data_IF_046430862209
#
_entry.id   IF_046430862209
#
_cell.length_a   1.000
_cell.length_b   1.000
_cell.length_c   1.000
_cell.angle_alpha   90.00
_cell.angle_beta   90.00
_cell.angle_gamma   90.00
#
_symmetry.space_group_name_H-M   'P 1'
#
loop_
_entity.id
_entity.type
_entity.pdbx_description
1 polymer ?
#
# COMPACT_ATOMS: atom_id res chain seq x y z
N UNK A 1 -0.52 13.09 9.99
CA UNK A 1 -1.69 12.38 8.96
C UNK A 1 -2.30 13.54 7.98
N UNK A 2 -1.26 14.11 7.12
CA UNK A 2 -1.95 14.97 5.87
C UNK A 2 -2.82 14.07 5.07
N UNK A 3 -3.40 14.43 3.90
CA UNK A 3 -3.69 14.01 2.91
C UNK A 3 -2.56 12.72 2.23
N UNK A 4 -1.76 12.39 1.77
CA UNK A 4 -1.54 11.27 1.85
C UNK A 4 -1.83 10.17 2.92
N UNK A 5 -1.01 10.78 4.24
CA UNK A 5 -1.34 9.61 5.38
C UNK A 5 -3.20 8.76 5.13
N UNK A 6 -3.97 10.27 5.18
CA UNK A 6 -5.34 10.20 5.01
C UNK A 6 -6.22 8.71 4.28
N UNK A 7 -5.59 8.96 3.06
CA UNK A 7 -5.69 8.37 1.93
C UNK A 7 -5.32 7.08 2.02
N UNK A 8 -4.04 6.65 2.57
CA UNK A 8 -3.55 5.25 2.59
C UNK A 8 -4.56 4.60 3.99
N UNK A 9 -4.55 5.48 4.82
CA UNK A 9 -5.24 4.65 6.08
C UNK A 9 -7.01 4.49 5.72
N UNK A 10 -7.66 5.10 4.69
CA UNK A 10 -8.99 4.76 4.36
C UNK A 10 -8.86 3.65 3.15
N UNK A 11 -7.74 3.11 2.46
CA UNK A 11 -7.34 2.46 1.72
C UNK A 11 -7.42 1.23 2.57
N UNK A 12 -6.51 1.45 3.78
CA UNK A 12 -6.59 -0.01 4.41
C UNK A 12 -7.60 -0.34 5.04
N UNK A 13 -8.28 0.87 5.85
CA UNK A 13 -9.88 0.43 6.16
C UNK A 13 -10.69 -0.44 5.23
N UNK A 14 -10.44 0.29 4.20
CA UNK A 14 -11.74 -0.07 2.74
C UNK A 14 -11.16 -1.62 2.72
N UNK A 15 -9.82 -2.02 2.46
CA UNK A 15 -9.40 -3.90 2.85
C UNK A 15 -9.28 -4.37 3.66
N UNK A 16 -10.17 -3.71 4.73
CA UNK A 16 -10.83 -4.71 5.97
C UNK A 16 -9.81 -5.00 7.25
N UNK A 17 -8.98 -3.51 6.95
CA UNK A 17 -7.36 -3.33 8.33
C UNK A 17 -8.69 -2.90 9.40
N UNK A 18 -8.80 -3.29 10.56
CA UNK A 18 -9.83 -2.49 11.26
C UNK A 18 -9.09 -1.70 12.18
N UNK A 19 -9.91 -0.28 11.75
CA UNK A 19 -9.18 1.02 12.27
C UNK A 19 -8.58 1.05 13.52
N UNK A 20 -9.07 0.40 14.80
CA UNK A 20 -8.33 0.23 16.15
C UNK A 20 -7.06 -0.16 16.17
N UNK A 21 -6.63 -0.79 14.78
CA UNK A 21 -5.15 -1.26 14.59
C UNK A 21 -4.15 -0.70 13.86
N UNK A 22 -4.65 0.78 13.16
CA UNK A 22 -3.74 1.36 12.69
C UNK A 22 -3.57 3.19 13.80
N UNK A 23 -2.40 2.87 13.83
CA UNK A 23 -1.56 3.83 14.89
C UNK A 23 -1.37 5.20 14.02
N UNK A 24 -1.44 6.37 14.13
CA UNK A 24 -1.14 7.38 13.77
C UNK A 24 -0.73 8.43 14.44
N UNK A 25 0.72 8.69 13.72
CA UNK A 25 1.75 9.29 14.50
C UNK A 25 1.82 10.89 13.84
N UNK A 26 1.86 11.66 14.41
CA UNK A 26 1.53 13.06 13.89
C UNK A 26 2.17 14.05 14.58
N UNK A 27 2.93 15.12 14.16
CA UNK A 27 3.19 16.25 15.41
C UNK A 27 2.41 17.21 15.53
N UNK A 28 1.41 17.72 15.21
CA UNK A 28 0.26 18.29 15.42
C UNK A 28 -0.63 17.64 16.28
N UNK A 29 -1.13 18.11 17.24
CA UNK A 29 -1.99 17.27 18.31
C UNK A 29 -3.51 17.84 17.62
N UNK A 30 -3.52 18.72 16.90
CA UNK A 30 -4.48 19.24 16.49
C UNK A 30 -5.16 17.86 15.35
N UNK A 31 -4.23 17.60 14.54
CA UNK A 31 -4.67 16.30 13.73
C UNK A 31 -4.70 15.67 14.33
N UNK A 32 -3.81 14.77 15.24
CA UNK A 32 -4.08 13.36 16.33
C UNK A 32 -5.15 13.79 17.20
N UNK A 33 -5.64 14.75 17.44
CA UNK A 33 -7.02 14.78 18.04
C UNK A 33 -8.31 14.42 16.78
N UNK A 34 -8.01 14.93 15.59
CA UNK A 34 -9.14 14.42 14.87
C UNK A 34 -9.47 12.88 14.15
N UNK A 35 -7.78 12.70 14.48
CA UNK A 35 -7.38 11.22 14.02
C UNK A 35 -8.30 10.45 15.65
N UNK A 36 -8.23 10.53 16.41
CA UNK A 36 -9.04 9.93 17.82
C UNK A 36 -10.29 9.98 17.09
N UNK A 37 -10.83 11.34 17.19
CA UNK A 37 -12.31 11.56 16.80
C UNK A 37 -12.59 10.75 15.59
N UNK A 38 -11.83 10.55 15.04
CA UNK A 38 -12.40 9.11 13.75
C UNK A 38 -12.29 7.96 14.34
N UNK A 39 -11.46 7.68 15.43
CA UNK A 39 -11.47 6.27 16.10
C UNK A 39 -9.79 5.62 16.01
N UNK A 40 -9.34 6.27 15.62
CA UNK A 40 -8.03 6.10 15.52
C UNK A 40 -7.16 5.57 16.41
N UNK A 41 -6.34 4.62 16.74
CA UNK A 41 -5.19 5.25 18.16
C UNK A 41 -4.38 6.55 17.19
N UNK A 42 -4.09 7.32 18.43
CA UNK A 42 -3.36 8.29 17.92
C UNK A 42 -2.25 8.51 18.66
N UNK A 43 -1.06 9.22 18.13
CA UNK A 43 -0.17 9.55 19.37
C UNK A 43 0.63 10.76 18.70
N UNK A 44 0.52 12.18 19.37
CA UNK A 44 1.27 13.16 19.16
C UNK A 44 2.88 13.25 19.57
N UNK A 45 3.42 13.26 18.56
CA UNK A 45 5.00 13.72 18.13
C UNK A 45 5.36 13.75 16.90
N UNK A 46 7.01 13.63 17.13
CA UNK A 46 8.03 13.58 16.26
C UNK A 46 8.72 12.43 15.42
N UNK A 47 7.85 11.39 14.66
CA UNK A 47 7.94 10.53 13.88
C UNK A 47 9.67 9.65 14.24
N UNK A 48 10.62 11.27 14.13
CA UNK A 48 12.00 10.79 13.82
C UNK A 48 12.54 10.81 15.10
N UNK A 49 12.01 10.81 16.08
CA UNK A 49 12.13 10.44 17.65
C UNK A 49 11.58 9.00 18.08
N UNK A 50 12.55 8.24 18.71
CA UNK A 50 12.73 6.60 18.98
C UNK A 50 11.50 6.74 20.27
N UNK A 51 11.84 7.45 21.04
CA UNK A 51 10.44 7.86 22.57
C UNK A 51 9.01 8.07 21.76
N UNK A 52 8.81 8.55 20.49
CA UNK A 52 7.50 8.96 20.10
C UNK A 52 7.28 7.11 19.09
N UNK A 53 8.06 6.70 18.65
CA UNK A 53 7.40 5.91 17.75
C UNK A 53 7.30 4.31 18.40
N UNK A 54 7.92 4.30 20.28
CA UNK A 54 7.66 3.65 21.24
C UNK A 54 6.83 3.63 21.82
N UNK A 55 6.08 4.49 21.84
CA UNK A 55 5.12 4.95 22.42
C UNK A 55 3.77 4.37 20.97
N UNK A 56 4.19 4.55 20.07
CA UNK A 56 3.76 4.29 19.06
C UNK A 56 3.28 2.49 18.59
N UNK A 57 3.94 1.30 19.51
CA UNK A 57 4.22 0.46 19.41
C UNK A 57 5.45 -0.42 18.36
N UNK A 58 5.75 0.74 17.39
CA UNK A 58 6.22 0.54 16.48
C UNK A 58 7.30 -0.82 16.33
N UNK A 59 7.75 -1.69 17.49
CA UNK A 59 8.58 -2.95 17.11
C UNK A 59 7.02 -3.99 17.24
N UNK A 60 6.15 -3.66 17.31
CA UNK A 60 4.92 -4.91 16.97
C UNK A 60 4.28 -4.54 15.75
N UNK A 61 4.50 -3.68 15.09
CA UNK A 61 3.83 -3.11 13.76
C UNK A 61 4.55 -4.27 12.88
N UNK A 62 3.64 -5.37 12.09
CA UNK A 62 3.89 -5.56 10.80
C UNK A 62 4.06 -4.80 9.53
N UNK A 63 3.46 -3.29 9.27
CA UNK A 63 3.45 -2.57 8.47
C UNK A 63 3.53 -1.39 8.64
N UNK A 64 4.04 -0.47 8.30
CA UNK A 64 4.76 1.29 8.86
C UNK A 64 4.14 1.48 7.19
N UNK A 65 3.63 2.83 7.03
CA UNK A 65 3.61 3.67 6.19
C UNK A 65 4.10 5.00 6.29
N UNK A 66 5.06 5.90 5.73
CA UNK A 66 5.51 6.74 5.84
C UNK A 66 5.62 7.69 5.02
N UNK A 67 4.16 8.81 5.36
CA UNK A 67 3.74 9.41 4.13
C UNK A 67 4.22 10.92 4.87
N UNK A 68 5.24 11.44 5.03
CA UNK A 68 6.15 12.80 5.52
C UNK A 68 5.77 13.66 4.25
N UNK A 69 5.93 14.89 4.38
CA UNK A 69 5.68 16.03 3.50
C UNK A 69 7.21 16.50 3.36
N UNK A 70 8.25 15.91 4.27
CA UNK A 70 9.12 16.23 3.33
C UNK A 70 10.45 14.94 3.20
N UNK A 71 11.32 15.00 2.36
CA UNK A 71 12.38 13.61 1.73
C UNK A 71 12.90 13.50 3.22
N UNK A 72 13.38 14.37 3.77
CA UNK A 72 15.12 14.23 5.10
C UNK A 72 13.80 13.42 5.80
N UNK A 73 12.18 14.26 6.15
CA UNK A 73 11.78 13.39 7.33
C UNK A 73 11.76 11.62 6.78
N UNK A 74 11.18 11.89 5.85
CA UNK A 74 10.96 10.52 5.80
C UNK A 74 12.18 9.38 5.85
N UNK A 75 13.31 9.92 5.17
CA UNK A 75 13.98 9.32 5.33
C UNK A 75 14.20 8.93 7.25
N UNK A 76 14.60 9.93 7.76
CA UNK A 76 14.86 9.62 9.24
C UNK A 76 14.01 8.84 9.92
N UNK A 77 12.63 8.75 9.82
CA UNK A 77 11.49 8.31 10.29
C UNK A 77 11.70 6.73 9.99
N UNK A 78 12.03 6.31 8.65
CA UNK A 78 12.62 4.79 8.03
C UNK A 78 13.35 4.56 8.86
N UNK A 79 15.05 5.38 8.74
CA UNK A 79 15.74 4.63 9.86
C UNK A 79 15.40 4.27 10.94
N UNK A 80 15.22 4.85 11.55
CA UNK A 80 14.45 4.97 13.38
C UNK A 80 13.35 3.62 13.33
N UNK A 81 12.31 3.96 12.11
CA UNK A 81 11.41 2.83 12.51
C UNK A 81 12.49 1.11 11.85
N UNK A 82 13.14 1.43 11.51
CA UNK A 82 14.03 0.20 10.89
C UNK A 82 14.84 -0.65 12.12
N UNK A 83 15.19 0.47 13.05
CA UNK A 83 15.86 0.33 13.69
C UNK A 83 15.52 -0.36 14.56
N UNK A 84 14.20 0.02 15.38
CA UNK A 84 13.48 -0.72 16.30
C UNK A 84 12.73 -1.57 15.52
N UNK A 85 12.74 -1.47 14.46
CA UNK A 85 11.61 -3.19 13.95
C UNK A 85 12.48 -3.47 12.75
N UNK A 86 13.47 -4.58 12.75
CA UNK A 86 14.16 -4.91 11.62
C UNK A 86 13.08 -5.64 10.63
N UNK A 87 11.79 -6.01 11.01
CA UNK A 87 11.12 -7.48 9.97
C UNK A 87 9.79 -6.50 9.86
N UNK A 88 9.16 -5.13 10.19
CA UNK A 88 8.39 -4.35 9.85
C UNK A 88 8.31 -4.24 7.98
N UNK A 89 7.39 -4.18 7.70
CA UNK A 89 7.59 -3.89 6.10
C UNK A 89 7.38 -2.41 6.20
N UNK A 90 8.06 -1.55 5.37
CA UNK A 90 8.08 -0.58 5.47
C UNK A 90 8.06 0.29 4.16
N UNK A 91 6.90 0.82 3.58
CA UNK A 91 6.70 1.87 2.73
C UNK A 91 6.46 3.27 3.26
N UNK A 92 7.37 3.66 2.23
CA UNK A 92 7.82 5.51 2.36
C UNK A 92 6.62 6.05 0.78
N UNK A 93 6.80 7.54 0.92
CA UNK A 93 6.39 8.21 0.14
C UNK A 93 7.65 9.09 0.11
N UNK A 94 7.89 9.32 -0.98
CA UNK A 94 8.85 10.63 -1.58
C UNK A 94 8.58 11.54 -2.48
N UNK A 95 9.08 12.74 -2.55
CA UNK A 95 8.73 13.74 -3.32
C UNK A 95 9.29 13.89 -4.27
N UNK A 96 10.81 13.90 -4.42
CA UNK A 96 11.83 13.86 -5.71
C UNK A 96 12.26 12.53 -5.67
N UNK A 97 12.65 12.27 -6.98
CA UNK A 97 12.59 11.18 -7.58
C UNK A 97 13.80 10.71 -6.95
N UNK A 98 14.89 11.25 -7.36
CA UNK A 98 16.68 11.68 -6.52
C UNK A 98 16.33 10.96 -5.21
N UNK A 99 15.82 11.17 -4.15
CA UNK A 99 15.70 10.39 -3.45
C UNK A 99 15.20 9.28 -2.71
N UNK A 100 14.74 8.46 -3.59
CA UNK A 100 14.01 7.66 -3.82
C UNK A 100 15.11 5.95 -3.37
N UNK A 101 16.29 6.26 -3.91
CA UNK A 101 17.23 5.11 -3.29
C UNK A 101 17.76 5.09 -1.59
N UNK A 102 17.48 6.57 -1.32
CA UNK A 102 18.24 6.98 -0.02
C UNK A 102 17.12 6.35 1.07
N UNK A 103 15.56 6.77 0.96
CA UNK A 103 14.65 5.42 1.33
C UNK A 103 14.86 4.09 1.42
N UNK A 104 15.20 3.72 0.26
CA UNK A 104 15.34 2.48 0.15
C UNK A 104 17.03 1.91 1.28
N UNK A 105 17.27 2.79 1.01
CA UNK A 105 18.92 2.18 1.66
C UNK A 105 19.04 2.22 2.89
N UNK A 106 17.93 3.28 3.66
CA UNK A 106 17.17 3.45 5.01
C UNK A 106 16.59 2.32 5.53
N UNK A 107 15.69 1.12 4.76
CA UNK A 107 15.63 0.23 4.99
C UNK A 107 13.43 0.24 4.90
N UNK A 108 13.42 0.96 3.74
CA UNK A 108 12.06 0.96 3.41
C UNK A 108 12.11 -0.55 2.09
N UNK A 109 10.90 -1.19 2.21
CA UNK A 109 10.70 -2.10 1.67
C UNK A 109 9.91 -1.56 0.35
N UNK A 110 9.58 -0.93 -0.02
CA UNK A 110 8.94 -0.04 -0.92
C UNK A 110 8.83 1.95 -0.61
N UNK A 111 9.11 2.16 -2.43
CA UNK A 111 9.44 3.58 -2.12
C UNK A 111 8.80 4.00 -3.20
N UNK A 112 7.19 5.05 -2.73
CA UNK A 112 6.32 5.73 -4.11
C UNK A 112 6.99 7.33 -4.10
N UNK A 113 7.30 7.78 -5.71
CA UNK A 113 7.29 8.81 -5.48
C UNK A 113 6.39 9.57 -5.89
N UNK A 114 5.45 10.44 -5.35
CA UNK A 114 3.91 11.17 -5.05
C UNK A 114 3.87 11.95 -6.16
N UNK A 115 5.23 12.73 -6.65
CA UNK A 115 4.76 13.61 -7.48
C UNK A 115 4.68 13.30 -8.95
N UNK A 116 5.98 12.20 -9.07
CA UNK A 116 5.63 11.32 -10.41
C UNK A 116 4.61 10.34 -10.87
N UNK A 117 3.88 9.99 -9.70
CA UNK A 117 2.91 9.28 -10.13
C UNK A 117 1.32 10.15 -10.65
N UNK A 118 1.39 11.02 -9.87
CA UNK A 118 0.51 11.83 -9.65
C UNK A 118 0.86 12.57 -11.18
N UNK A 119 1.98 13.07 -11.88
CA UNK A 119 2.18 13.94 -12.70
C UNK A 119 1.75 12.73 -14.45
N UNK A 120 2.28 11.24 -14.11
CA UNK A 120 1.92 10.32 -15.11
C UNK A 120 0.55 9.85 -15.11
N UNK A 121 -0.10 10.19 -14.37
CA UNK A 121 -1.69 9.72 -14.08
C UNK A 121 -2.24 11.15 -14.91
N UNK A 122 -2.00 12.35 -14.42
CA UNK A 122 -2.86 13.58 -15.24
C UNK A 122 -2.14 13.95 -16.55
N UNK A 123 -0.66 13.21 -17.33
CA UNK A 123 -0.84 13.09 -18.52
C UNK A 123 -1.16 11.67 -19.36
N UNK A 124 -1.47 10.74 -18.49
CA UNK A 124 -2.68 9.96 -19.35
C UNK A 124 -3.57 9.98 -19.48
N UNK A 125 -4.40 10.98 -18.53
CA UNK A 125 -5.54 11.35 -18.33
C UNK A 125 -6.07 12.44 -19.43
N UNK A 126 -4.90 13.05 -19.77
CA UNK A 126 -5.39 14.60 -20.57
C UNK A 126 -5.07 13.35 -22.29
N UNK A 127 -4.20 12.36 -22.81
CA UNK A 127 -4.03 11.94 -23.44
C UNK A 127 -5.31 10.80 -23.88
N UNK A 128 -5.90 10.11 -22.73
CA UNK A 128 -6.88 9.24 -22.94
C UNK A 128 -7.96 9.43 -21.30
N UNK A 129 -9.27 10.42 -21.46
CA UNK A 129 -9.75 10.34 -20.61
C UNK A 129 -10.10 9.45 -19.72
N UNK A 130 -11.03 8.51 -20.73
CA UNK A 130 -11.44 7.21 -20.19
C UNK A 130 -10.15 6.15 -19.45
N UNK A 131 -9.08 6.22 -20.02
CA UNK A 131 -7.82 5.25 -19.20
C UNK A 131 -7.71 6.22 -18.21
N UNK A 132 -7.53 7.16 -17.83
CA UNK A 132 -7.32 8.45 -16.56
C UNK A 132 -8.55 7.48 -15.96
N UNK A 133 -9.73 7.68 -15.84
CA UNK A 133 -11.16 7.07 -15.07
C UNK A 133 -11.06 5.60 -14.49
N UNK A 134 -10.42 4.52 -15.59
CA UNK A 134 -9.96 3.31 -15.63
C UNK A 134 -8.97 3.51 -14.05
N UNK A 135 -7.79 3.81 -14.08
CA UNK A 135 -6.41 3.81 -13.39
C UNK A 135 -6.96 4.68 -12.27
N UNK A 136 -8.22 5.54 -11.91
CA UNK A 136 -8.60 6.34 -10.68
C UNK A 136 -9.44 4.83 -10.01
N UNK A 137 -10.21 4.33 -10.74
CA UNK A 137 -10.90 3.27 -10.43
C UNK A 137 -10.13 2.16 -9.48
N UNK A 138 -8.81 1.49 -10.73
CA UNK A 138 -8.27 0.54 -9.88
C UNK A 138 -7.62 0.70 -8.43
N UNK A 139 -6.97 2.50 -8.19
CA UNK A 139 -6.30 2.68 -6.96
C UNK A 139 -7.30 2.73 -6.27
N UNK A 140 -8.81 3.64 -6.27
CA UNK A 140 -9.98 3.63 -5.44
C UNK A 140 -10.41 2.38 -5.12
N UNK A 141 -10.39 1.67 -3.73
CA UNK A 141 -11.09 0.74 -3.47
C UNK A 141 -12.84 1.07 -3.19
N UNK A 142 -13.29 0.01 -3.97
CA UNK A 142 -14.72 -0.32 -3.80
C UNK A 142 -15.19 0.55 -4.75
N UNK A 143 -14.77 1.41 -5.74
CA UNK A 143 -15.38 2.43 -6.86
C UNK A 143 -15.08 1.42 -8.19
N UNK A 144 -15.67 0.87 -8.54
CA UNK A 144 -15.64 -0.02 -10.24
C UNK A 144 -15.24 -1.19 -10.20
N UNK A 145 -13.88 -0.93 -10.51
CA UNK A 145 -13.08 -1.84 -10.37
C UNK A 145 -12.41 -2.08 -9.66
N UNK A 146 -11.68 -3.02 -9.06
CA UNK A 146 -10.73 -3.38 -8.26
C UNK A 146 -9.31 -4.57 -7.90
N UNK A 147 -8.33 -3.33 -8.09
CA UNK A 147 -7.02 -4.46 -8.49
C UNK A 147 -6.94 -5.34 -7.02
N UNK A 148 -6.70 -6.62 -7.10
CA UNK A 148 -6.46 -7.45 -6.07
C UNK A 148 -5.30 -8.56 -5.85
N UNK A 149 -4.46 -8.87 -4.74
CA UNK A 149 -3.78 -10.22 -4.90
C UNK A 149 -4.36 -11.13 -3.97
N UNK A 150 -4.41 -12.21 -4.47
CA UNK A 150 -5.42 -13.23 -3.54
C UNK A 150 -4.62 -14.50 -4.26
N UNK A 151 -4.35 -15.80 -2.76
CA UNK A 151 -4.21 -16.97 -2.93
C UNK A 151 -4.68 -17.47 -4.46
N UNK A 152 -4.27 -18.63 -4.90
CA UNK A 152 -4.84 -19.28 -6.23
C UNK A 152 -5.80 -20.15 -5.15
N UNK A 153 -7.19 -20.27 -5.20
CA UNK A 153 -7.67 -21.54 -4.84
C UNK A 153 -7.73 -22.90 -5.11
N UNK A 154 -7.96 -24.05 -4.45
CA UNK A 154 -7.50 -25.29 -5.18
C UNK A 154 -8.64 -25.40 -6.59
N UNK A 155 -9.73 -24.84 -6.91
CA UNK A 155 -10.10 -25.31 -8.21
C UNK A 155 -9.69 -24.38 -9.06
N UNK A 156 -8.40 -23.60 -9.11
CA UNK A 156 -7.98 -22.76 -9.86
C UNK A 156 -6.74 -23.29 -10.56
N UNK A 157 -5.63 -24.24 -9.36
CA UNK A 157 -4.80 -25.27 -9.28
C UNK A 157 -4.64 -25.92 -10.78
N UNK A 158 -3.67 -25.86 -11.51
CA UNK A 158 -3.39 -26.89 -12.84
C UNK A 158 -4.35 -25.84 -13.84
N UNK A 159 -4.88 -24.50 -13.88
CA UNK A 159 -5.50 -23.60 -14.99
C UNK A 159 -4.51 -23.04 -15.45
N UNK A 160 -4.74 -22.57 -16.58
CA UNK A 160 -4.13 -21.17 -17.04
C UNK A 160 -4.72 -20.19 -16.62
N UNK A 161 -3.95 -19.06 -16.10
CA UNK A 161 -4.42 -17.88 -15.57
C UNK A 161 -5.79 -16.85 -16.57
N UNK A 162 -5.76 -17.28 -17.83
CA UNK A 162 -7.12 -17.19 -18.76
C UNK A 162 -8.34 -17.80 -18.40
N UNK A 163 -8.04 -18.90 -18.16
CA UNK A 163 -9.39 -20.13 -17.50
C UNK A 163 -9.68 -19.38 -16.43
N UNK A 164 -9.29 -18.71 -15.74
CA UNK A 164 -10.04 -18.13 -14.30
C UNK A 164 -11.07 -17.10 -14.44
N UNK A 165 -12.00 -16.72 -13.40
CA UNK A 165 -12.86 -15.81 -13.84
C UNK A 165 -12.27 -14.35 -13.58
N UNK A 166 -11.18 -14.31 -13.22
CA UNK A 166 -10.44 -12.60 -12.79
C UNK A 166 -9.74 -12.33 -13.45
N UNK A 167 -10.14 -11.00 -14.44
CA UNK A 167 -8.76 -10.89 -15.27
C UNK A 167 -7.71 -10.39 -14.39
N UNK A 168 -6.73 -12.15 -14.87
CA UNK A 168 -5.33 -11.73 -14.30
C UNK A 168 -4.31 -10.85 -14.77
N UNK A 169 -3.64 -10.25 -14.33
CA UNK A 169 -2.43 -9.14 -14.85
C UNK A 169 -1.56 -9.85 -14.60
N UNK A 170 -0.78 -10.76 -13.43
CA UNK A 170 0.15 -11.13 -13.08
C UNK A 170 -0.04 -12.09 -12.14
N UNK A 171 1.16 -13.26 -12.10
CA UNK A 171 0.79 -14.08 -10.84
C UNK A 171 2.35 -13.81 -10.17
N UNK A 172 2.18 -13.82 -8.64
CA UNK A 172 3.22 -14.21 -7.77
C UNK A 172 3.70 -15.15 -7.66
N UNK A 173 5.03 -15.90 -7.78
CA UNK A 173 5.58 -17.30 -7.66
C UNK A 173 6.57 -17.34 -6.72
N UNK A 174 6.73 -17.42 -5.70
CA UNK A 174 7.65 -17.24 -4.47
C UNK A 174 7.89 -15.79 -4.55
N UNK A 175 9.14 -14.68 -5.00
CA UNK A 175 9.37 -13.83 -5.48
C UNK A 175 9.49 -13.33 -6.04
N UNK A 176 9.30 -14.27 -7.55
CA UNK A 176 8.78 -13.65 -8.55
C UNK A 176 7.61 -13.57 -9.33
N UNK A 177 7.67 -12.09 -9.97
CA UNK A 177 6.45 -11.26 -10.47
C UNK A 177 5.92 -11.82 -11.63
N UNK A 178 5.12 -13.16 -12.45
CA UNK A 178 5.12 -13.52 -13.50
C UNK A 178 4.06 -12.55 -14.25
N UNK A 179 4.29 -12.06 -15.66
CA UNK A 179 3.01 -11.56 -16.44
C UNK A 179 2.34 -12.58 -16.98
N UNK A 180 0.51 -11.66 -16.83
CA UNK A 180 -0.09 -13.26 -17.39
C UNK A 180 -0.10 -13.99 -18.62
N UNK A 181 1.01 -13.51 -19.89
CA UNK A 181 1.36 -14.16 -20.64
C UNK A 181 2.47 -14.59 -20.63
N UNK A 182 3.64 -15.19 -19.68
CA UNK A 182 4.68 -15.31 -19.44
C UNK A 182 4.83 -16.85 -19.98
N UNK A 183 5.89 -17.59 -20.66
CA UNK A 183 5.39 -19.20 -20.78
C UNK A 183 6.02 -19.57 -19.60
N UNK A 184 6.51 -18.86 -18.23
CA UNK A 184 6.33 -19.61 -17.07
C UNK A 184 5.25 -19.52 -16.10
N UNK A 185 4.18 -19.00 -16.51
CA UNK A 185 2.88 -18.60 -15.73
C UNK A 185 1.68 -19.61 -15.90
N UNK A 186 2.17 -20.82 -17.45
CA UNK A 186 1.40 -21.49 -17.86
C UNK A 186 0.48 -22.07 -17.16
N UNK A 187 0.44 -22.98 -16.04
CA UNK A 187 -0.34 -23.70 -15.13
C UNK A 187 -0.26 -23.49 -13.68
N UNK A 188 -1.50 -22.57 -12.96
CA UNK A 188 -1.41 -21.93 -11.51
C UNK A 188 -1.38 -23.05 -10.65
N UNK A 189 0.07 -22.57 -9.69
CA UNK A 189 0.55 -23.57 -9.06
C UNK A 189 -0.15 -23.31 -7.63
N UNK A 190 -0.40 -24.27 -6.38
CA UNK A 190 -1.03 -24.41 -5.19
C UNK A 190 -0.25 -23.20 -4.35
N UNK A 191 0.38 -22.68 -4.20
CA UNK A 191 1.30 -21.63 -3.82
C UNK A 191 1.49 -20.28 -4.64
N UNK A 192 0.83 -20.38 -5.45
CA UNK A 192 0.80 -19.10 -6.23
C UNK A 192 0.00 -18.18 -5.96
N UNK A 193 -0.01 -16.60 -5.61
CA UNK A 193 -1.30 -15.75 -5.88
C UNK A 193 -1.12 -15.01 -7.15
N UNK A 194 -2.38 -14.65 -7.58
CA UNK A 194 -2.90 -13.67 -8.71
C UNK A 194 -2.92 -12.31 -8.43
N UNK A 195 -2.59 -11.51 -9.33
CA UNK A 195 -3.08 -10.67 -9.29
C UNK A 195 -3.91 -9.57 -10.10
N UNK A 196 -5.61 -9.65 -9.82
CA UNK A 196 -6.38 -9.78 -10.77
C UNK A 196 -6.97 -8.05 -10.91
N UNK A 197 -7.69 -8.19 -11.77
CA UNK A 197 -8.77 -6.83 -11.72
C UNK A 197 -9.77 -7.63 -11.94
N UNK A 198 -10.82 -7.33 -10.49
CA UNK A 198 -12.39 -7.89 -10.32
C UNK A 198 -12.85 -6.59 -10.38
N UNK A 199 -14.60 -6.89 -10.61
CA UNK A 199 -15.05 -6.09 -10.07
C UNK A 199 -15.50 -5.70 -8.85
N UNK A 200 -15.62 -4.65 -8.29
CA UNK A 200 -15.85 -4.16 -6.96
C UNK A 200 -17.74 -4.74 -6.16
N UNK A 201 -17.76 -5.65 -5.66
CA UNK A 201 -19.05 -6.13 -5.36
C UNK A 201 -19.62 -5.31 -4.00
N UNK A 202 -20.58 -5.06 -3.97
CA UNK A 202 -21.10 -4.89 -2.47
C UNK A 202 -20.34 -5.43 -1.54
N UNK A 203 -19.63 -4.30 -0.62
CA UNK A 203 -18.30 -4.82 0.12
C UNK A 203 -18.49 -6.44 1.06
N UNK A 204 -17.89 -7.32 0.08
CA UNK A 204 -17.49 -8.50 0.91
C UNK A 204 -16.71 -8.84 1.63
N UNK A 205 -17.14 -9.31 2.72
CA UNK A 205 -16.30 -9.34 4.29
C UNK A 205 -14.91 -9.89 3.87
N UNK A 206 -13.84 -9.34 4.85
CA UNK A 206 -12.66 -9.14 4.86
C UNK A 206 -11.95 -10.60 4.40
N UNK A 207 -11.27 -10.93 3.58
CA UNK A 207 -9.99 -11.93 3.14
C UNK A 207 -9.12 -12.39 4.29
N UNK A 208 -9.56 -13.23 5.40
CA UNK A 208 -8.62 -13.67 6.35
C UNK A 208 -7.72 -14.39 5.97
#
# INVERSE_FOLDING_TARGET
YGTKGRSAAQTLIGRGVPQNRIVIVDPSPKVVQAAADEGFVAVTGDATRNDVLLRAEVERAKEIVIAAQRDDTAVLVTLTARQLNKRAHIVASVREEENAPLLRQSGANAVITSSSAAGRLLGLSMLSPSVGQVMDDLITYGSGLDLIERPVTKAEVGKAPREIQDLVVSIKRGHRLLDHDDPEAGALEATDRVIAIHRAGPATAPLT
#
